data_IF_504829812720
#
_entry.id   IF_504829812720
#
_cell.length_a   1.000
_cell.length_b   1.000
_cell.length_c   1.000
_cell.angle_alpha   90.00
_cell.angle_beta   90.00
_cell.angle_gamma   90.00
#
_symmetry.space_group_name_H-M   'P 1'
#
loop_
_entity.id
_entity.type
_entity.pdbx_description
1 polymer ?
#
# COMPACT_ATOMS: atom_id res chain seq x y z
N UNK A 1 -7.92 -36.88 -24.96
CA UNK A 1 -7.90 -37.99 -23.92
C UNK A 1 -8.35 -37.02 -22.47
N UNK A 2 -9.43 -37.01 -22.04
CA UNK A 2 -10.68 -35.80 -21.34
C UNK A 2 -9.85 -36.72 -19.93
N UNK A 3 -8.56 -36.01 -19.74
CA UNK A 3 -8.69 -36.46 -17.70
C UNK A 3 -9.58 -36.23 -16.82
N UNK A 4 -10.23 -37.16 -16.22
CA UNK A 4 -11.61 -36.61 -14.98
C UNK A 4 -10.39 -35.69 -14.25
N UNK A 5 -10.40 -34.44 -13.78
CA UNK A 5 -10.40 -33.72 -12.93
C UNK A 5 -10.42 -34.69 -11.49
N UNK A 6 -11.50 -35.32 -11.13
CA UNK A 6 -11.91 -35.61 -10.08
C UNK A 6 -12.13 -36.66 -10.40
N UNK A 7 -11.96 -38.00 -9.36
CA UNK A 7 -12.10 -39.19 -9.29
C UNK A 7 -12.89 -39.07 -7.97
N UNK A 8 -13.65 -40.51 -8.44
CA UNK A 8 -14.34 -40.42 -6.75
C UNK A 8 -13.40 -40.79 -5.67
N UNK A 9 -14.30 -40.87 -4.72
CA UNK A 9 -13.34 -41.83 -3.56
C UNK A 9 -13.79 -43.78 -3.38
N UNK A 10 -12.39 -43.66 -3.82
CA UNK A 10 -12.56 -45.18 -3.49
C UNK A 10 -13.22 -46.06 -2.26
N UNK A 11 -13.84 -47.39 -2.14
CA UNK A 11 -14.71 -47.56 -0.76
C UNK A 11 -13.49 -47.83 0.11
N UNK A 12 -12.22 -47.86 -0.17
CA UNK A 12 -11.13 -48.51 0.55
C UNK A 12 -10.92 -47.36 1.42
N UNK A 13 -10.65 -45.69 0.53
CA UNK A 13 -10.19 -44.51 1.08
C UNK A 13 -11.26 -44.21 1.91
N UNK A 14 -12.64 -44.43 1.94
CA UNK A 14 -13.64 -43.98 2.43
C UNK A 14 -13.66 -44.29 4.05
N UNK A 15 -13.21 -45.68 3.76
CA UNK A 15 -12.92 -46.28 5.26
C UNK A 15 -12.23 -45.97 6.08
N UNK A 16 -11.08 -45.72 5.69
CA UNK A 16 -9.69 -45.34 6.42
C UNK A 16 -9.74 -43.74 6.38
N UNK A 17 -10.62 -43.12 5.77
CA UNK A 17 -11.02 -41.63 6.46
C UNK A 17 -12.18 -41.66 7.35
N UNK A 18 -13.06 -42.33 7.74
CA UNK A 18 -14.37 -42.69 8.12
C UNK A 18 -15.50 -42.23 8.00
N UNK A 19 -15.36 -41.89 6.68
CA UNK A 19 -16.38 -41.22 5.80
C UNK A 19 -17.97 -42.04 5.18
N UNK A 20 -18.40 -41.71 6.67
CA UNK A 20 -19.74 -42.63 6.06
C UNK A 20 -20.72 -42.24 4.87
N UNK A 21 -21.06 -43.31 3.93
CA UNK A 21 -22.13 -42.96 3.11
C UNK A 21 -23.11 -42.94 3.64
N UNK A 22 -24.10 -41.37 3.85
CA UNK A 22 -25.52 -41.90 3.83
C UNK A 22 -26.07 -42.17 2.60
N UNK A 23 -27.33 -43.50 3.46
CA UNK A 23 -28.13 -44.14 2.27
C UNK A 23 -28.56 -42.99 1.02
N UNK A 24 -29.34 -43.54 -0.29
CA UNK A 24 -29.01 -42.62 -1.42
C UNK A 24 -30.34 -41.11 -0.82
N UNK A 25 -31.54 -42.06 0.21
CA UNK A 25 -32.55 -41.30 0.82
C UNK A 25 -32.24 -40.06 2.07
N UNK A 26 -31.22 -40.77 2.96
CA UNK A 26 -30.57 -39.61 4.04
C UNK A 26 -30.29 -38.60 3.68
N UNK A 27 -29.17 -38.71 2.00
CA UNK A 27 -28.43 -37.87 1.45
C UNK A 27 -29.12 -36.88 0.99
N UNK A 28 -30.26 -37.39 0.25
CA UNK A 28 -31.56 -36.40 -0.50
C UNK A 28 -32.10 -35.70 0.76
N UNK A 29 -32.80 -36.06 1.93
CA UNK A 29 -33.44 -35.51 2.63
C UNK A 29 -32.59 -34.34 3.39
N UNK A 30 -31.11 -34.36 3.76
CA UNK A 30 -30.25 -33.69 3.50
C UNK A 30 -29.63 -32.64 2.92
N UNK A 31 -29.73 -32.84 1.77
CA UNK A 31 -29.14 -31.42 1.25
C UNK A 31 -30.93 -30.92 0.73
N UNK A 32 -31.85 -31.56 0.99
CA UNK A 32 -33.43 -30.75 0.51
C UNK A 32 -33.40 -30.05 2.01
N UNK A 33 -33.00 -30.47 3.42
CA UNK A 33 -33.05 -29.56 4.82
C UNK A 33 -32.21 -28.30 4.40
N UNK A 34 -30.88 -28.84 3.99
CA UNK A 34 -29.91 -27.86 3.80
C UNK A 34 -30.20 -26.48 3.07
N UNK A 35 -30.45 -27.01 1.96
CA UNK A 35 -31.34 -26.07 0.63
C UNK A 35 -31.88 -25.14 1.16
N UNK A 36 -32.92 -25.65 1.67
CA UNK A 36 -34.01 -25.12 2.33
C UNK A 36 -33.83 -23.46 3.75
N UNK A 37 -32.92 -24.17 4.61
CA UNK A 37 -32.04 -23.17 5.24
C UNK A 37 -31.14 -22.09 4.44
N UNK A 38 -29.95 -22.59 3.83
CA UNK A 38 -29.49 -21.98 3.22
C UNK A 38 -29.95 -19.96 2.33
N UNK A 39 -31.01 -21.37 1.50
CA UNK A 39 -31.65 -19.82 0.53
C UNK A 39 -33.18 -19.62 0.90
N UNK A 40 -33.30 -18.75 1.71
CA UNK A 40 -34.85 -18.55 2.00
C UNK A 40 -35.19 -17.48 1.07
N UNK A 41 -35.42 -16.97 1.06
CA UNK A 41 -36.00 -16.49 -0.18
C UNK A 41 -36.34 -17.10 -1.48
N UNK A 42 -35.83 -18.78 -1.73
CA UNK A 42 -36.21 -18.87 -2.89
C UNK A 42 -37.76 -19.76 -2.57
N UNK A 43 -38.38 -19.85 -3.80
CA UNK A 43 -39.56 -21.06 -3.72
C UNK A 43 -39.51 -22.36 -3.43
N UNK A 44 -39.99 -22.83 -3.27
CA UNK A 44 -40.14 -24.89 -3.40
C UNK A 44 -39.45 -25.18 -4.57
N UNK A 45 -40.13 -24.48 -5.40
CA UNK A 45 -40.40 -25.48 -7.02
C UNK A 45 -38.50 -24.31 -7.61
N UNK A 46 -38.53 -23.58 -6.93
CA UNK A 46 -37.02 -23.28 -7.57
C UNK A 46 -35.45 -23.34 -7.10
N UNK A 47 -36.08 -24.06 -5.92
CA UNK A 47 -35.21 -25.29 -5.34
C UNK A 47 -34.89 -26.84 -5.92
N UNK A 48 -36.02 -26.65 -6.51
CA UNK A 48 -35.87 -28.25 -6.98
C UNK A 48 -35.38 -28.56 -8.35
N UNK A 49 -35.97 -27.10 -9.25
CA UNK A 49 -35.38 -26.70 -10.32
C UNK A 49 -33.46 -26.74 -10.57
N UNK A 50 -33.51 -25.92 -9.30
CA UNK A 50 -32.03 -26.31 -9.60
C UNK A 50 -31.20 -27.50 -9.04
N UNK A 51 -31.74 -28.22 -8.28
CA UNK A 51 -31.40 -29.59 -8.28
C UNK A 51 -31.28 -30.61 -9.40
N UNK A 52 -32.04 -30.26 -10.29
CA UNK A 52 -32.34 -30.55 -11.80
C UNK A 52 -31.58 -29.91 -12.89
N UNK A 53 -31.24 -28.95 -12.70
CA UNK A 53 -30.30 -28.08 -13.62
C UNK A 53 -29.24 -28.78 -13.79
N UNK A 54 -28.53 -29.70 -14.45
CA UNK A 54 -27.28 -30.44 -15.02
C UNK A 54 -26.44 -28.68 -15.13
N UNK A 55 -25.82 -28.69 -14.85
CA UNK A 55 -24.60 -27.55 -14.62
C UNK A 55 -24.08 -28.10 -15.85
N UNK A 56 -24.16 -27.05 -17.24
CA UNK A 56 -23.42 -27.06 -18.35
C UNK A 56 -22.17 -26.40 -18.16
N UNK A 57 -20.80 -26.96 -17.71
CA UNK A 57 -19.67 -26.23 -17.48
C UNK A 57 -19.12 -25.90 -18.79
N UNK A 58 -19.53 -24.41 -19.64
CA UNK A 58 -19.04 -24.12 -20.77
C UNK A 58 -17.41 -23.98 -20.69
N UNK A 59 -16.63 -24.68 -20.92
CA UNK A 59 -15.46 -24.52 -21.19
C UNK A 59 -14.70 -23.27 -21.69
N UNK A 60 -15.83 -21.90 -21.28
CA UNK A 60 -15.14 -20.50 -21.81
C UNK A 60 -14.18 -20.26 -20.67
N UNK A 61 -13.02 -21.14 -20.29
CA UNK A 61 -12.06 -20.33 -19.45
C UNK A 61 -11.76 -19.10 -20.39
N UNK A 62 -12.17 -17.77 -20.32
CA UNK A 62 -11.27 -16.69 -20.61
C UNK A 62 -9.41 -16.74 -20.37
N UNK A 63 -9.11 -17.23 -21.71
CA UNK A 63 -7.79 -17.62 -21.63
C UNK A 63 -7.26 -16.38 -21.45
N UNK A 64 -6.68 -15.63 -20.20
CA UNK A 64 -5.92 -14.22 -19.76
C UNK A 64 -4.64 -14.75 -20.69
N UNK A 65 -4.50 -13.83 -21.42
CA UNK A 65 -3.18 -13.82 -21.98
C UNK A 65 -1.94 -13.85 -21.09
N UNK A 66 -1.01 -14.64 -21.05
CA UNK A 66 0.14 -14.73 -19.88
C UNK A 66 0.69 -13.13 -20.35
N UNK A 67 0.67 -12.42 -18.85
CA UNK A 67 1.23 -11.44 -18.81
C UNK A 67 3.02 -11.66 -19.19
N UNK A 68 3.37 -11.10 -20.09
CA UNK A 68 4.54 -10.57 -20.23
C UNK A 68 5.19 -10.37 -19.33
N UNK A 69 6.22 -11.05 -18.73
CA UNK A 69 6.54 -10.55 -17.83
C UNK A 69 7.83 -9.47 -18.89
N UNK A 70 7.54 -8.04 -18.61
CA UNK A 70 7.85 -7.50 -19.48
C UNK A 70 9.77 -7.02 -18.58
N UNK A 71 10.34 -7.39 -20.04
CA UNK A 71 11.89 -7.84 -19.24
C UNK A 71 12.36 -5.86 -19.18
N UNK A 72 12.54 -5.76 -17.39
CA UNK A 72 12.85 -4.95 -16.97
C UNK A 72 14.03 -4.49 -17.85
N UNK A 73 14.39 -3.36 -18.22
CA UNK A 73 15.83 -3.09 -18.92
C UNK A 73 16.94 -3.76 -17.42
N UNK A 74 17.47 -4.88 -17.66
CA UNK A 74 18.33 -4.65 -16.73
C UNK A 74 19.28 -3.79 -16.52
N UNK A 75 18.82 -2.59 -15.61
CA UNK A 75 19.88 -1.60 -15.41
C UNK A 75 21.43 -2.52 -15.09
N UNK A 76 22.38 -1.66 -14.90
CA UNK A 76 23.94 -1.72 -14.42
C UNK A 76 23.55 -2.69 -12.87
N UNK A 77 24.61 -3.82 -12.96
CA UNK A 77 24.31 -4.33 -11.96
C UNK A 77 25.17 -3.97 -11.03
N UNK A 78 25.27 -4.12 -9.62
CA UNK A 78 25.85 -3.67 -8.58
C UNK A 78 27.54 -3.48 -8.79
N UNK A 79 27.56 -4.79 -9.35
CA UNK A 79 29.53 -4.76 -9.70
C UNK A 79 29.82 -4.10 -10.87
N UNK A 80 28.87 -3.66 -11.66
CA UNK A 80 29.17 -2.31 -12.63
C UNK A 80 28.91 -1.63 -12.30
N UNK A 81 27.72 -1.18 -11.46
CA UNK A 81 28.16 0.55 -10.85
C UNK A 81 29.18 0.53 -9.58
N UNK A 82 29.37 -0.14 -9.05
CA UNK A 82 30.78 -0.33 -8.35
C UNK A 82 32.20 -0.22 -9.19
N UNK A 83 32.44 -0.95 -10.43
CA UNK A 83 33.43 -0.90 -11.45
C UNK A 83 33.26 0.84 -12.40
N UNK A 84 32.04 1.66 -12.49
CA UNK A 84 32.27 2.55 -12.87
C UNK A 84 32.09 3.61 -12.28
N UNK A 85 32.68 3.04 -10.25
CA UNK A 85 32.74 3.89 -9.68
C UNK A 85 32.07 5.52 -9.19
N UNK A 86 30.34 4.98 -9.59
CA UNK A 86 29.09 5.71 -9.67
C UNK A 86 29.02 6.63 -8.33
N UNK A 87 29.40 5.92 -7.13
CA UNK A 87 28.95 6.58 -6.13
C UNK A 87 30.18 6.57 -5.23
N UNK A 88 31.76 6.77 -5.87
CA UNK A 88 32.66 6.62 -4.84
C UNK A 88 33.14 8.06 -4.29
N UNK A 89 32.58 8.96 -3.35
CA UNK A 89 32.62 10.25 -2.97
C UNK A 89 33.88 10.00 -2.08
N UNK A 90 34.93 10.57 -2.16
CA UNK A 90 36.17 10.60 -1.28
C UNK A 90 35.82 11.04 0.30
N UNK A 91 35.74 10.15 1.21
CA UNK A 91 35.60 10.20 2.63
C UNK A 91 35.53 11.62 3.12
N UNK A 92 36.55 12.21 2.79
CA UNK A 92 36.92 13.97 3.01
C UNK A 92 35.21 14.82 2.68
N UNK A 93 34.61 14.46 1.17
CA UNK A 93 33.64 15.55 0.99
C UNK A 93 32.23 14.34 1.44
N UNK A 94 31.95 12.92 2.30
CA UNK A 94 30.90 12.50 2.68
C UNK A 94 30.17 13.19 4.01
N UNK A 95 31.30 14.52 4.58
CA UNK A 95 30.68 15.24 5.78
C UNK A 95 29.92 16.05 5.00
N UNK A 96 28.42 15.97 6.27
CA UNK A 96 26.74 16.22 6.16
C UNK A 96 27.34 17.92 5.95
N UNK A 97 28.26 18.03 6.83
CA UNK A 97 28.04 19.81 6.91
C UNK A 97 28.49 21.03 5.58
N UNK A 98 29.21 20.49 4.98
CA UNK A 98 29.57 20.21 3.52
C UNK A 98 28.44 20.56 2.19
N UNK A 99 27.34 19.90 2.89
CA UNK A 99 25.86 19.89 1.84
C UNK A 99 24.84 20.56 2.63
N UNK A 100 25.07 21.36 3.86
CA UNK A 100 24.22 22.30 4.67
C UNK A 100 23.97 23.89 3.89
N UNK A 101 24.61 24.25 3.11
CA UNK A 101 24.56 25.70 2.18
C UNK A 101 24.01 24.95 0.93
N UNK A 102 23.68 23.88 0.62
CA UNK A 102 23.03 23.28 -0.48
C UNK A 102 21.52 23.20 -0.27
N UNK A 103 21.48 23.04 1.06
CA UNK A 103 20.03 22.79 1.81
C UNK A 103 19.71 24.58 1.97
N UNK A 104 20.53 25.02 2.54
CA UNK A 104 19.60 26.46 2.11
C UNK A 104 19.51 27.82 1.32
N UNK A 105 20.29 26.84 -0.15
CA UNK A 105 20.05 27.51 -1.07
C UNK A 105 18.25 26.78 -2.01
N UNK A 106 18.24 25.84 -1.38
CA UNK A 106 16.58 24.83 -1.95
C UNK A 106 16.03 25.80 -1.49
N UNK A 107 15.99 25.66 -0.09
CA UNK A 107 14.96 26.79 0.90
C UNK A 107 14.49 28.07 0.60
N UNK A 108 15.70 28.30 -0.45
CA UNK A 108 15.36 30.40 -1.10
C UNK A 108 14.79 29.90 -2.48
N UNK A 109 15.25 28.97 -3.08
CA UNK A 109 14.48 28.65 -4.89
C UNK A 109 13.59 28.03 -4.18
N UNK A 110 12.84 27.11 -3.27
CA UNK A 110 11.49 27.43 -3.14
C UNK A 110 10.78 28.32 -2.57
N UNK A 111 10.93 29.12 -1.70
CA UNK A 111 10.19 30.23 -1.76
C UNK A 111 10.08 31.32 -2.87
N UNK A 112 11.53 31.75 -3.57
CA UNK A 112 10.94 32.05 -5.01
C UNK A 112 9.95 31.26 -5.66
N UNK A 113 9.94 30.38 -6.01
CA UNK A 113 9.15 29.09 -6.86
C UNK A 113 7.81 29.43 -6.05
N UNK A 114 7.31 29.34 -4.96
CA UNK A 114 6.37 29.52 -4.44
C UNK A 114 5.47 31.00 -4.38
N UNK A 115 6.26 31.96 -4.88
CA UNK A 115 5.98 33.09 -4.45
C UNK A 115 5.84 34.07 -2.75
N UNK A 116 6.54 33.31 -2.22
CA UNK A 116 5.92 33.90 -0.69
C UNK A 116 5.02 32.85 -0.28
N UNK A 117 5.40 31.60 0.93
CA UNK A 117 4.06 30.63 0.99
C UNK A 117 3.38 31.54 1.88
N UNK A 118 2.22 32.17 1.16
CA UNK A 118 1.49 33.17 1.86
C UNK A 118 0.29 32.52 2.22
N UNK A 119 -0.51 32.27 3.65
CA UNK A 119 -1.52 31.49 4.11
C UNK A 119 -2.78 31.46 2.94
N UNK A 120 -2.56 32.30 1.97
CA UNK A 120 -4.16 32.07 1.13
C UNK A 120 -3.58 31.66 -0.34
N UNK A 121 -2.00 31.16 -0.40
CA UNK A 121 -1.72 30.33 -1.80
C UNK A 121 -2.40 28.89 -1.80
N UNK A 122 -3.15 28.90 -2.67
CA UNK A 122 -3.88 27.44 -2.76
C UNK A 122 -3.00 26.35 -3.49
N UNK A 123 -3.15 25.00 -2.42
CA UNK A 123 -2.20 23.83 -2.30
C UNK A 123 -2.10 23.38 -3.15
N UNK A 124 -3.17 23.27 -3.97
CA UNK A 124 -3.05 22.51 -5.50
C UNK A 124 -2.15 23.40 -6.41
N UNK A 125 -1.61 24.61 -6.53
CA UNK A 125 -0.95 24.86 -7.10
C UNK A 125 1.08 24.72 -6.91
N UNK A 126 1.05 25.00 -5.37
CA UNK A 126 2.17 24.51 -4.76
C UNK A 126 2.88 23.39 -5.11
N UNK A 127 1.43 22.40 -5.25
CA UNK A 127 1.87 20.67 -5.25
C UNK A 127 2.36 20.73 -6.98
N UNK A 128 1.72 21.16 -7.74
CA UNK A 128 1.92 21.34 -9.69
C UNK A 128 3.57 21.90 -9.33
N UNK A 129 3.80 23.03 -8.77
CA UNK A 129 5.03 23.62 -8.88
C UNK A 129 6.19 22.29 -8.58
N UNK A 130 5.97 21.75 -7.35
CA UNK A 130 6.49 20.83 -6.25
C UNK A 130 6.69 19.51 -7.57
N UNK A 131 5.71 18.73 -8.08
CA UNK A 131 5.93 18.34 -8.87
C UNK A 131 6.94 18.15 -10.00
N UNK A 132 7.31 19.59 -10.61
CA UNK A 132 7.87 19.52 -11.70
C UNK A 132 9.56 20.42 -11.18
N UNK A 133 9.22 20.27 -10.02
CA UNK A 133 10.48 21.44 -9.24
C UNK A 133 11.95 20.25 -9.05
N UNK A 134 13.11 21.10 -8.57
CA UNK A 134 14.37 20.22 -8.87
C UNK A 134 14.44 19.67 -6.84
N UNK A 135 14.39 18.98 -6.42
CA UNK A 135 14.52 18.36 -4.94
C UNK A 135 15.90 18.16 -4.17
N UNK A 136 16.96 18.29 -5.48
CA UNK A 136 18.66 18.56 -5.47
C UNK A 136 18.84 19.26 -3.45
N UNK A 137 18.94 18.54 -2.23
CA UNK A 137 18.72 18.97 -1.15
C UNK A 137 18.00 19.39 -0.22
N UNK A 138 16.79 18.86 -0.85
CA UNK A 138 15.54 18.79 0.04
C UNK A 138 15.66 17.44 0.80
N UNK A 139 14.96 17.66 2.40
CA UNK A 139 15.03 17.10 3.52
C UNK A 139 13.86 16.57 3.36
N UNK A 140 14.13 14.82 3.24
CA UNK A 140 12.78 13.64 3.10
C UNK A 140 13.03 12.88 4.03
N UNK A 141 11.57 13.17 5.14
CA UNK A 141 11.43 12.26 5.96
C UNK A 141 10.19 11.60 5.90
N UNK A 142 10.16 10.12 5.44
CA UNK A 142 9.27 9.21 5.46
C UNK A 142 8.01 8.97 6.34
N UNK A 143 7.39 9.17 6.31
CA UNK A 143 6.85 8.07 7.58
C UNK A 143 6.58 6.66 7.45
N UNK A 144 6.90 5.56 8.97
CA UNK A 144 7.29 4.21 8.86
C UNK A 144 6.33 3.43 7.77
N UNK A 145 6.97 2.87 7.17
CA UNK A 145 6.18 1.69 6.53
C UNK A 145 5.55 0.86 7.35
N UNK A 146 3.96 1.11 7.51
CA UNK A 146 2.79 0.37 7.42
C UNK A 146 3.02 -0.62 6.78
N UNK A 147 3.29 -1.96 7.31
CA UNK A 147 3.38 -3.32 6.71
C UNK A 147 2.22 -3.60 5.80
N UNK A 148 2.67 -3.13 4.23
CA UNK A 148 1.69 -3.58 3.37
C UNK A 148 2.73 -4.51 2.88
N UNK A 149 3.48 -5.87 2.92
CA UNK A 149 3.39 -6.85 2.04
C UNK A 149 5.01 -6.93 1.42
N UNK A 150 5.84 -5.73 1.56
CA UNK A 150 6.93 -5.64 0.59
C UNK A 150 8.14 -5.16 1.90
N UNK A 151 9.21 -6.18 1.07
CA UNK A 151 10.35 -5.92 1.92
C UNK A 151 10.67 -4.57 2.70
N UNK A 152 11.02 -4.52 4.01
CA UNK A 152 11.53 -3.22 4.34
C UNK A 152 12.94 -2.84 4.42
N UNK A 153 13.51 -2.64 3.76
CA UNK A 153 15.02 -2.55 3.96
C UNK A 153 14.89 -0.58 3.89
N UNK A 154 14.92 -0.14 4.95
CA UNK A 154 15.19 1.51 5.19
C UNK A 154 15.50 1.16 6.42
N UNK A 155 16.34 0.13 7.56
CA UNK A 155 17.10 0.44 8.44
C UNK A 155 17.89 1.72 8.68
N UNK A 156 17.33 2.75 9.79
CA UNK A 156 17.90 3.56 11.02
C UNK A 156 19.23 3.54 10.61
N UNK A 157 20.14 4.52 10.65
CA UNK A 157 21.25 5.23 11.19
C UNK A 157 20.94 5.89 12.37
N UNK A 158 20.49 5.52 13.69
CA UNK A 158 20.61 5.97 15.47
C UNK A 158 21.43 4.89 15.60
N UNK A 159 22.50 5.25 15.93
CA UNK A 159 23.05 5.19 17.20
C UNK A 159 24.62 6.18 17.45
N UNK A 160 25.13 6.66 18.16
CA UNK A 160 26.26 7.80 18.87
C UNK A 160 26.44 8.73 17.88
N UNK A 161 25.82 9.60 18.02
CA UNK A 161 26.81 11.19 18.42
C UNK A 161 26.52 11.67 19.33
N UNK A 162 26.88 11.74 20.28
CA UNK A 162 26.73 12.95 21.61
C UNK A 162 25.59 13.89 21.07
N UNK A 163 24.16 13.57 22.38
CA UNK A 163 23.31 14.57 22.29
C UNK A 163 24.09 16.12 22.71
N UNK A 164 23.99 17.36 21.89
CA UNK A 164 24.43 18.38 22.38
C UNK A 164 22.99 19.45 22.45
N UNK A 165 22.85 19.40 23.50
CA UNK A 165 21.52 19.80 24.26
C UNK A 165 21.90 21.75 23.94
N UNK A 166 21.82 21.72 22.72
CA UNK A 166 21.67 23.37 22.51
C UNK A 166 20.02 24.09 22.81
N UNK A 167 20.22 24.27 24.09
CA UNK A 167 19.00 25.35 24.57
C UNK A 167 18.89 26.75 23.55
N UNK A 168 17.80 26.60 22.64
CA UNK A 168 16.76 27.67 22.00
C UNK A 168 15.59 28.03 22.16
N UNK A 169 15.07 29.24 22.36
CA UNK A 169 14.15 29.90 23.13
C UNK A 169 12.98 29.17 22.61
N UNK A 170 11.73 28.04 23.67
CA UNK A 170 10.56 27.95 23.05
C UNK A 170 9.78 28.41 22.46
N UNK A 171 8.93 28.37 21.22
CA UNK A 171 8.42 29.39 21.03
C UNK A 171 7.06 28.82 21.64
N UNK A 172 6.02 29.76 22.48
CA UNK A 172 5.34 29.56 23.26
C UNK A 172 3.77 29.03 21.95
N UNK A 173 2.72 28.37 22.71
CA UNK A 173 1.64 27.73 22.08
C UNK A 173 1.00 28.60 21.90
N UNK A 174 0.31 28.71 20.73
CA UNK A 174 -0.85 29.58 20.03
C UNK A 174 -1.89 29.47 21.30
N UNK A 175 -2.66 29.67 22.12
CA UNK A 175 -4.14 29.82 22.93
C UNK A 175 -5.07 30.90 22.15
N UNK A 176 -5.54 30.51 21.38
CA UNK A 176 -6.79 30.89 20.72
C UNK A 176 -7.59 31.24 21.64
N UNK A 177 -7.63 32.59 22.10
CA UNK A 177 -8.78 33.53 22.75
C UNK A 177 -9.17 34.75 22.34
N UNK A 178 -10.79 34.33 21.61
CA UNK A 178 -12.00 35.38 20.88
C UNK A 178 -11.44 36.01 22.29
N UNK A 179 -11.40 37.56 21.97
CA UNK A 179 -11.99 38.42 22.83
C UNK A 179 -12.43 39.47 21.74
N UNK A 180 -13.75 39.77 22.11
CA UNK A 180 -14.42 41.08 21.24
C UNK A 180 -14.23 42.28 21.69
N UNK A 181 -13.64 43.16 21.21
CA UNK A 181 -14.09 44.63 21.15
C UNK A 181 -14.96 45.39 21.47
N UNK A 182 -15.58 45.49 23.18
CA UNK A 182 -16.33 46.71 23.72
C UNK A 182 -16.16 48.04 22.99
N UNK A 183 -16.89 48.78 22.36
CA UNK A 183 -16.45 50.33 21.86
C UNK A 183 -17.01 51.20 23.28
N UNK A 184 -15.94 51.60 23.60
CA UNK A 184 -16.04 53.15 23.98
C UNK A 184 -16.87 54.27 23.40
N UNK A 185 -17.80 54.72 23.82
CA UNK A 185 -18.56 56.32 23.55
C UNK A 185 -17.73 57.31 24.59
N UNK A 186 -17.20 58.97 24.03
CA UNK A 186 -17.11 59.55 24.97
C UNK A 186 -17.92 60.51 25.48
N UNK A 187 -18.34 61.35 26.20
CA UNK A 187 -19.15 61.89 27.11
C UNK A 187 -19.82 63.35 25.68
#
# INVERSE_FOLDING_TARGET
MKSAIYHALSQKEAKELDVQHPGAQRAEAFVRAFLKRSTPRLSQQAREDQLQRKAVVLEYFARRPPKEKRKRCRGLSARQRRGLRLFDVKPEQQRYNLFLPLHELWKQYIRDLCGGLKPDTQPQVIQAKLLKADLHGAVISGPLPVSRGHAPTARTLERKAPFIQSHGPECPPWTGSSQVPTQMSPP
#
